data_IF_567181550080
#
_entry.id   IF_567181550080
#
_cell.length_a   1.000
_cell.length_b   1.000
_cell.length_c   1.000
_cell.angle_alpha   90.00
_cell.angle_beta   90.00
_cell.angle_gamma   90.00
#
_symmetry.space_group_name_H-M   'P 1'
#
loop_
_entity.id
_entity.type
_entity.pdbx_description
1 polymer ?
#
# COMPACT_ATOMS: atom_id res chain seq x y z
N UNK A 1 32.23 -46.33 -47.19
CA UNK A 1 31.26 -46.38 -46.46
C UNK A 1 31.78 -46.09 -45.23
N UNK A 2 31.69 -45.32 -44.15
CA UNK A 2 32.07 -44.73 -43.20
C UNK A 2 31.18 -43.82 -42.56
N UNK A 3 31.12 -44.43 -40.96
CA UNK A 3 30.58 -44.15 -39.80
C UNK A 3 30.04 -42.85 -39.91
N UNK A 4 28.42 -42.87 -39.59
CA UNK A 4 27.57 -42.01 -39.07
C UNK A 4 27.46 -41.82 -37.18
N UNK A 5 27.95 -41.20 -36.48
CA UNK A 5 27.66 -41.37 -35.36
C UNK A 5 26.27 -41.04 -34.92
N UNK A 6 25.63 -41.88 -34.19
CA UNK A 6 23.89 -41.95 -33.99
C UNK A 6 24.18 -40.69 -32.64
N UNK A 7 23.19 -39.88 -33.11
CA UNK A 7 22.97 -38.67 -32.30
C UNK A 7 21.58 -39.46 -31.09
N UNK A 8 22.33 -39.17 -30.04
CA UNK A 8 21.60 -39.80 -29.07
C UNK A 8 19.95 -38.54 -28.86
N UNK A 9 19.11 -38.78 -28.98
CA UNK A 9 17.74 -38.01 -28.70
C UNK A 9 18.04 -37.87 -26.97
N UNK A 10 18.54 -35.96 -26.98
CA UNK A 10 18.63 -35.94 -25.79
C UNK A 10 16.81 -34.97 -25.09
N UNK A 11 16.52 -36.14 -24.82
CA UNK A 11 15.16 -35.57 -24.26
C UNK A 11 15.46 -34.60 -22.95
N UNK A 12 15.61 -34.07 -23.33
CA UNK A 12 15.58 -32.47 -22.57
C UNK A 12 14.04 -32.46 -22.38
N UNK A 13 13.77 -32.80 -21.69
CA UNK A 13 11.82 -32.24 -21.33
C UNK A 13 12.52 -31.47 -20.09
N UNK A 14 11.95 -30.47 -20.07
CA UNK A 14 12.08 -29.45 -19.14
C UNK A 14 10.58 -29.90 -17.97
N UNK A 15 10.87 -30.60 -17.01
CA UNK A 15 9.85 -30.74 -15.91
C UNK A 15 10.52 -29.62 -15.33
N UNK A 16 9.75 -28.13 -15.87
CA UNK A 16 9.42 -27.22 -15.14
C UNK A 16 8.77 -27.55 -13.96
N UNK A 17 9.05 -27.60 -12.78
CA UNK A 17 7.78 -28.14 -12.02
C UNK A 17 7.37 -26.40 -11.21
N UNK A 18 6.09 -26.95 -11.94
CA UNK A 18 5.58 -25.53 -11.60
C UNK A 18 5.10 -25.26 -10.35
N UNK A 19 5.57 -24.47 -9.49
CA UNK A 19 5.85 -23.82 -8.29
C UNK A 19 4.86 -23.16 -8.41
N UNK A 20 3.61 -22.94 -7.93
CA UNK A 20 2.30 -22.05 -7.75
C UNK A 20 3.11 -21.17 -7.17
N UNK A 21 2.99 -19.59 -8.61
CA UNK A 21 3.13 -18.15 -7.65
C UNK A 21 2.49 -18.29 -6.70
N UNK A 22 3.49 -17.88 -5.10
CA UNK A 22 2.83 -17.67 -4.04
C UNK A 22 2.80 -16.36 -3.71
N UNK A 23 0.81 -16.07 -4.07
CA UNK A 23 0.68 -15.03 -4.01
C UNK A 23 -0.04 -14.29 -2.62
N UNK A 24 0.59 -15.35 -1.52
CA UNK A 24 0.57 -14.61 -0.34
C UNK A 24 0.81 -13.71 -0.27
N UNK A 25 0.88 -12.87 -0.07
CA UNK A 25 1.88 -11.39 0.72
C UNK A 25 1.53 -11.62 2.13
N UNK A 26 2.87 -11.72 2.28
CA UNK A 26 3.37 -11.51 3.86
C UNK A 26 3.20 -10.31 4.30
N UNK A 27 2.21 -9.59 5.04
CA UNK A 27 2.26 -8.53 5.63
C UNK A 27 3.20 -8.38 6.76
N UNK A 28 3.80 -9.06 7.08
CA UNK A 28 5.05 -8.87 7.93
C UNK A 28 5.37 -7.54 7.92
N UNK A 29 6.05 -7.42 6.83
CA UNK A 29 7.05 -6.26 6.51
C UNK A 29 6.28 -5.04 6.18
N UNK A 30 6.46 -4.91 4.79
CA UNK A 30 5.61 -3.70 4.18
C UNK A 30 6.06 -3.70 3.07
N UNK A 31 4.65 -3.22 2.36
CA UNK A 31 4.66 -3.31 0.96
C UNK A 31 4.84 -1.32 0.06
N UNK A 32 5.48 -0.81 -0.62
CA UNK A 32 5.38 -0.02 -1.20
C UNK A 32 5.00 -0.06 -2.64
N UNK A 33 3.81 1.02 -2.95
CA UNK A 33 2.94 1.00 -3.77
C UNK A 33 3.09 2.16 -4.16
N UNK A 34 2.99 2.57 -5.87
CA UNK A 34 2.71 3.71 -6.65
C UNK A 34 1.12 3.76 -6.47
N UNK A 35 0.99 5.34 -6.24
CA UNK A 35 -0.53 5.87 -6.10
C UNK A 35 -1.26 5.99 -7.93
N UNK A 36 -2.49 5.56 -7.67
CA UNK A 36 -3.32 5.67 -9.08
C UNK A 36 -4.30 6.21 -9.20
N UNK A 37 -4.90 6.54 -8.14
CA UNK A 37 -6.21 7.18 -7.76
C UNK A 37 -5.93 8.04 -6.11
N UNK A 38 -6.56 9.09 -6.38
CA UNK A 38 -6.36 10.11 -4.92
C UNK A 38 -7.25 10.76 -5.03
N UNK A 39 -8.30 10.77 -3.98
CA UNK A 39 -9.48 11.42 -3.62
C UNK A 39 -9.14 12.27 -2.24
N UNK A 40 -9.98 13.43 -2.26
CA UNK A 40 -9.86 14.50 -0.84
C UNK A 40 -10.85 14.80 -0.62
N UNK A 41 -11.11 15.08 0.42
CA UNK A 41 -12.05 15.80 1.39
C UNK A 41 -11.71 16.68 2.34
N UNK A 42 -12.28 17.87 2.34
CA UNK A 42 -12.32 19.35 3.06
C UNK A 42 -13.05 18.98 3.64
N UNK A 43 -12.78 19.46 4.98
CA UNK A 43 -14.37 19.63 6.30
C UNK A 43 -14.06 20.58 7.06
N UNK A 44 -15.12 20.67 8.34
CA UNK A 44 -15.32 21.44 8.86
C UNK A 44 -14.46 21.53 10.06
N UNK A 45 -14.23 20.11 10.58
CA UNK A 45 -13.87 19.88 11.93
C UNK A 45 -14.84 20.02 12.80
N UNK A 46 -16.34 20.11 12.36
CA UNK A 46 -17.75 19.79 13.42
C UNK A 46 -18.19 18.62 14.06
N UNK A 47 -17.74 17.80 12.57
CA UNK A 47 -18.31 16.30 12.72
C UNK A 47 -17.80 15.67 12.32
N UNK A 48 -17.84 13.89 12.74
CA UNK A 48 -17.29 12.87 12.32
C UNK A 48 -17.44 12.45 10.86
N UNK A 49 -16.50 12.37 10.29
CA UNK A 49 -16.32 11.47 9.00
C UNK A 49 -16.15 10.07 9.19
N UNK A 50 -16.81 9.34 8.16
CA UNK A 50 -16.49 7.16 7.97
C UNK A 50 -16.26 7.56 6.64
N UNK A 51 -15.63 6.76 6.14
CA UNK A 51 -15.36 5.87 4.93
C UNK A 51 -14.94 4.29 5.43
N UNK A 52 -15.67 3.12 4.86
CA UNK A 52 -15.46 1.92 4.91
C UNK A 52 -15.87 1.76 6.44
N UNK A 53 -14.67 1.42 7.28
CA UNK A 53 -14.42 1.07 8.95
C UNK A 53 -13.78 2.44 9.53
N UNK A 54 -13.40 3.10 8.82
CA UNK A 54 -12.65 4.14 9.00
C UNK A 54 -13.17 5.53 9.76
N UNK A 55 -13.30 6.11 10.62
CA UNK A 55 -14.32 6.84 11.21
C UNK A 55 -13.03 8.04 12.23
N UNK A 56 -13.37 9.11 11.77
CA UNK A 56 -12.17 10.43 11.99
C UNK A 56 -12.84 11.36 13.23
N UNK A 57 -13.04 11.09 14.20
CA UNK A 57 -13.59 12.73 14.39
C UNK A 57 -13.19 13.56 14.47
N UNK A 58 -14.32 14.58 14.87
CA UNK A 58 -13.86 16.32 14.10
C UNK A 58 -12.55 16.76 13.31
N UNK A 59 -12.96 15.25 12.29
CA UNK A 59 -12.61 15.17 10.81
C UNK A 59 -12.31 17.09 10.00
N UNK A 60 -11.30 17.40 9.51
CA UNK A 60 -10.93 18.52 8.70
C UNK A 60 -10.56 17.85 7.73
N UNK A 61 -10.38 16.43 7.17
CA UNK A 61 -9.96 16.28 6.04
C UNK A 61 -9.56 15.07 5.45
N UNK A 62 -9.98 14.12 4.61
CA UNK A 62 -9.40 12.65 4.42
C UNK A 62 -9.23 12.68 3.06
N UNK A 63 -8.19 12.27 2.87
CA UNK A 63 -7.58 11.41 1.99
C UNK A 63 -7.11 10.24 1.52
N UNK A 64 -7.87 9.69 0.46
CA UNK A 64 -8.34 7.89 -0.21
C UNK A 64 -7.30 8.03 -0.96
N UNK A 65 -6.07 7.15 -0.59
CA UNK A 65 -5.20 6.54 -2.16
C UNK A 65 -5.36 5.46 -2.42
N UNK A 66 -5.55 5.16 -3.96
CA UNK A 66 -5.74 3.68 -4.08
C UNK A 66 -4.33 3.46 -4.88
N UNK A 67 -4.21 2.17 -4.88
CA UNK A 67 -2.94 1.49 -5.40
C UNK A 67 -2.94 0.91 -6.61
N UNK A 68 -2.09 0.15 -7.23
CA UNK A 68 -1.88 -1.13 -7.55
C UNK A 68 -2.13 -2.75 -6.55
N UNK A 69 -2.36 -3.59 -7.33
CA UNK A 69 -2.87 -4.79 -6.40
C UNK A 69 -1.41 -5.26 -5.69
N UNK A 70 -1.25 -6.05 -4.56
CA UNK A 70 0.08 -6.72 -4.51
C UNK A 70 -0.73 -7.98 -3.61
N UNK A 71 0.31 -8.81 -4.22
CA UNK A 71 -0.64 -10.36 -4.18
C UNK A 71 -2.12 -10.06 -5.54
N UNK A 72 -2.84 -11.00 -4.75
CA UNK A 72 -4.38 -10.97 -4.75
C UNK A 72 -4.90 -9.24 -4.15
N UNK A 73 -4.44 -8.86 -3.38
CA UNK A 73 -5.09 -7.81 -2.30
C UNK A 73 -5.14 -6.20 -3.47
N UNK A 74 -6.23 -5.53 -3.61
CA UNK A 74 -5.95 -4.15 -4.00
C UNK A 74 -5.13 -3.31 -2.80
N UNK A 75 -5.17 -2.33 -2.72
CA UNK A 75 -4.28 -1.29 -1.66
C UNK A 75 -5.04 -0.14 -1.76
N UNK A 76 -4.93 0.49 -0.31
CA UNK A 76 -5.58 1.98 -0.37
C UNK A 76 -5.11 2.56 1.11
N UNK A 77 -4.69 3.48 1.45
CA UNK A 77 -4.39 4.22 2.22
C UNK A 77 -5.07 5.22 2.41
N UNK A 78 -6.05 5.46 3.52
CA UNK A 78 -6.76 5.99 4.27
C UNK A 78 -5.76 7.11 4.94
N UNK A 79 -5.89 8.61 5.08
CA UNK A 79 -5.34 9.25 6.01
C UNK A 79 -6.52 10.63 6.66
N UNK A 80 -6.79 10.19 7.56
CA UNK A 80 -7.82 11.23 8.21
C UNK A 80 -6.84 12.36 8.67
N UNK A 81 -7.50 13.32 8.89
CA UNK A 81 -6.81 14.87 9.49
C UNK A 81 -8.11 15.28 10.83
N UNK A 82 -7.69 15.42 11.73
CA UNK A 82 -8.42 15.55 12.81
C UNK A 82 -7.86 17.14 13.56
N UNK A 83 -9.00 17.91 14.60
CA UNK A 83 -8.65 18.76 15.64
C UNK A 83 -8.07 17.92 16.91
N UNK A 84 -8.92 16.62 17.28
CA UNK A 84 -8.72 16.00 17.98
C UNK A 84 -7.01 15.83 18.52
N UNK A 85 -6.94 15.99 20.13
CA UNK A 85 -5.51 15.97 20.71
C UNK A 85 -5.21 14.18 20.75
N UNK A 86 -6.24 13.79 20.85
CA UNK A 86 -5.70 11.85 20.97
C UNK A 86 -6.38 10.93 19.91
N UNK A 87 -5.64 11.46 18.77
CA UNK A 87 -6.07 10.51 17.52
C UNK A 87 -6.22 8.72 17.69
N UNK A 88 -6.74 8.61 17.10
CA UNK A 88 -6.84 6.81 16.82
C UNK A 88 -5.22 6.23 16.06
N UNK A 89 -5.05 5.35 17.10
CA UNK A 89 -3.78 4.85 16.41
C UNK A 89 -3.80 4.40 15.10
N UNK A 90 -2.63 4.31 14.28
CA UNK A 90 -2.49 3.74 12.97
C UNK A 90 -2.89 2.35 12.83
N UNK A 91 -3.50 1.77 11.71
CA UNK A 91 -4.34 0.82 11.72
C UNK A 91 -3.73 -0.18 10.04
N UNK A 92 -4.35 -1.42 10.23
CA UNK A 92 -4.23 -1.91 9.05
C UNK A 92 -5.18 -3.41 8.73
N UNK A 93 -6.44 -3.82 7.84
CA UNK A 93 -7.04 -3.96 7.42
C UNK A 93 -7.42 -4.51 6.23
N UNK A 94 -7.28 -5.75 6.33
CA UNK A 94 -8.18 -6.62 5.14
C UNK A 94 -9.44 -6.84 4.95
N UNK A 95 -10.17 -5.91 3.82
CA UNK A 95 -11.93 -5.53 3.26
C UNK A 95 -12.31 -5.89 2.56
N UNK A 96 -12.87 -6.23 2.11
CA UNK A 96 -13.40 -6.66 0.50
C UNK A 96 -12.21 -7.04 -0.41
N UNK A 97 -11.44 -7.82 -0.21
CA UNK A 97 -10.23 -8.01 -1.01
C UNK A 97 -9.23 -7.27 -1.12
N UNK A 98 -9.62 -5.71 -0.33
CA UNK A 98 -8.40 -5.13 -0.14
C UNK A 98 -7.74 -4.74 0.61
N UNK A 99 -5.87 -4.61 0.86
CA UNK A 99 -5.63 -4.26 2.17
C UNK A 99 -5.79 -2.47 2.34
N UNK A 100 -5.32 -2.32 3.49
CA UNK A 100 -6.00 -0.44 3.83
C UNK A 100 -5.71 -0.27 4.95
N UNK A 101 -4.11 0.47 4.80
CA UNK A 101 -3.33 1.11 5.74
C UNK A 101 -4.75 2.52 5.85
N UNK A 102 -4.48 2.98 7.43
CA UNK A 102 -5.13 4.09 8.03
C UNK A 102 -4.27 4.70 8.92
N UNK A 103 -4.18 6.01 8.81
CA UNK A 103 -2.99 6.60 9.75
C UNK A 103 -4.18 8.17 9.89
N UNK A 104 -3.91 8.64 10.82
CA UNK A 104 -5.05 9.79 11.60
C UNK A 104 -3.58 10.78 12.15
N UNK A 105 -4.07 11.78 11.66
CA UNK A 105 -3.00 13.01 11.85
C UNK A 105 -3.04 14.31 11.96
N UNK A 106 -2.59 15.39 12.92
CA UNK A 106 -3.38 16.56 13.24
C UNK A 106 -3.73 17.62 11.86
N UNK A 107 -4.69 18.11 12.50
CA UNK A 107 -5.18 18.66 11.32
C UNK A 107 -4.55 19.75 10.40
N UNK A 108 -3.47 20.64 10.95
CA UNK A 108 -2.60 21.69 10.62
C UNK A 108 -1.00 20.61 9.56
N UNK A 109 -1.50 19.24 9.53
CA UNK A 109 -0.55 18.35 8.12
C UNK A 109 -1.19 18.32 6.85
N UNK A 110 -2.76 18.79 6.87
CA UNK A 110 -3.20 18.19 5.86
C UNK A 110 -3.06 19.06 4.33
N UNK A 111 -2.36 20.24 4.36
CA UNK A 111 -1.89 20.52 3.10
C UNK A 111 -0.57 20.08 2.98
N UNK A 112 0.09 19.70 3.79
CA UNK A 112 1.51 19.12 3.26
C UNK A 112 1.02 18.09 2.52
N UNK A 113 -0.17 17.07 3.51
CA UNK A 113 -0.51 15.35 2.67
C UNK A 113 -0.78 15.61 1.29
N UNK A 114 -1.77 16.65 1.39
CA UNK A 114 -2.58 16.70 -0.21
C UNK A 114 -1.53 16.94 -1.09
N UNK A 115 -0.57 18.32 -1.01
CA UNK A 115 0.27 18.32 -2.05
C UNK A 115 0.93 17.20 -2.47
N UNK A 116 1.85 16.37 -1.56
CA UNK A 116 2.43 15.06 -1.62
C UNK A 116 1.55 14.22 -2.23
N UNK A 117 0.49 13.85 -2.17
CA UNK A 117 -0.68 12.97 -2.44
C UNK A 117 -0.80 13.28 -4.25
N UNK A 118 -0.38 14.83 -4.71
CA UNK A 118 -1.04 14.95 -6.04
C UNK A 118 0.13 15.19 -6.88
N UNK A 119 1.20 14.62 -6.23
CA UNK A 119 2.18 14.41 -6.73
C UNK A 119 2.94 13.38 -8.20
N UNK A 120 2.80 13.97 -9.12
CA UNK A 120 3.01 12.75 -10.11
C UNK A 120 4.25 11.78 -9.70
N UNK A 121 4.05 10.85 -9.51
CA UNK A 121 4.66 9.76 -9.19
C UNK A 121 4.80 9.65 -7.63
N UNK A 122 3.55 9.84 -6.90
CA UNK A 122 3.68 10.00 -5.28
C UNK A 122 3.36 8.19 -5.25
N UNK A 123 3.90 7.77 -4.06
CA UNK A 123 3.82 6.56 -3.26
C UNK A 123 3.13 5.97 -2.10
N UNK A 124 2.85 5.27 -1.79
CA UNK A 124 2.44 5.06 -0.37
C UNK A 124 3.29 3.45 0.21
N UNK A 125 3.23 3.58 1.53
CA UNK A 125 3.79 2.08 2.32
C UNK A 125 2.99 1.65 3.56
N UNK A 126 2.44 0.62 3.02
CA UNK A 126 1.50 -0.04 3.53
C UNK A 126 2.45 -1.26 4.99
N UNK A 127 2.05 -0.78 5.95
CA UNK A 127 2.42 -1.71 7.07
C UNK A 127 1.53 -2.95 7.33
N UNK A 128 1.57 -3.80 7.54
CA UNK A 128 0.77 -5.06 8.24
C UNK A 128 -0.72 -4.95 9.60
N UNK A 129 0.53 -3.71 10.49
CA UNK A 129 -0.39 -3.12 11.56
C UNK A 129 -0.44 -1.48 11.67
N UNK A 130 0.17 -1.23 10.40
CA UNK A 130 -0.43 0.23 10.10
C UNK A 130 0.61 1.02 10.66
N UNK A 131 1.35 0.55 11.72
CA UNK A 131 2.11 1.67 12.00
C UNK A 131 3.95 2.27 11.15
N UNK A 132 4.03 1.42 9.94
CA UNK A 132 4.26 2.05 9.06
C UNK A 132 4.07 2.11 7.54
N UNK A 133 3.01 2.67 8.18
CA UNK A 133 1.94 3.63 7.02
C UNK A 133 2.64 4.51 6.48
N UNK A 134 3.24 5.34 5.34
CA UNK A 134 3.51 6.20 5.22
C UNK A 134 3.37 6.89 3.61
N UNK A 135 3.29 8.23 3.45
CA UNK A 135 3.36 8.81 1.77
C UNK A 135 4.19 9.50 1.06
N UNK A 136 4.89 9.10 0.43
CA UNK A 136 6.54 10.04 -0.26
C UNK A 136 5.66 10.43 -1.81
N UNK A 137 6.72 11.36 -2.22
CA UNK A 137 6.75 12.06 -3.47
C UNK A 137 7.12 11.07 -4.74
N UNK A 138 8.51 10.02 -4.32
CA UNK A 138 8.93 8.57 -4.73
C UNK A 138 8.96 7.91 -3.97
N UNK A 139 9.37 6.47 -4.60
CA UNK A 139 9.32 4.44 -3.88
C UNK A 139 10.60 4.94 -2.83
N UNK A 140 11.27 5.72 -3.38
CA UNK A 140 12.92 5.26 -2.41
C UNK A 140 12.96 5.96 -1.38
N UNK A 141 11.93 6.74 -0.89
CA UNK A 141 12.16 7.98 0.20
C UNK A 141 10.99 6.69 1.09
N UNK A 142 10.33 5.22 0.40
CA UNK A 142 9.64 4.42 1.67
C UNK A 142 10.58 3.44 2.16
N UNK A 143 11.45 3.76 1.63
CA UNK A 143 12.37 2.26 1.88
C UNK A 143 13.11 2.15 3.39
N UNK A 144 12.64 1.16 4.19
CA UNK A 144 13.32 1.59 5.88
C UNK A 144 15.00 0.65 5.77
N UNK A 145 15.34 1.51 6.72
CA UNK A 145 16.93 0.48 6.62
C UNK A 145 16.53 -1.14 7.20
N UNK A 146 17.30 -1.32 6.70
CA UNK A 146 17.48 -3.34 6.74
C UNK A 146 17.77 -2.79 8.00
N UNK A 147 17.19 -3.70 8.99
CA UNK A 147 17.50 -4.50 10.82
C UNK A 147 19.09 -4.31 10.61
N UNK A 148 19.94 -4.23 11.19
CA UNK A 148 21.25 -5.10 11.34
C UNK A 148 21.76 -6.32 11.59
#
# INVERSE_FOLDING_TARGET
MENYPARSARHRGLMQQFTPLNLSTDWADYSVVKARGVRVVALSGQAPYSTNDYTVENAVGCIEITGGKVGVHGTMLLIGFTLDADPPPPAFDIVSGDAIGMITLPAHCFAAYVAIANTTGAHFRLGGDGRLNALATDAASLYLPSAP
#
